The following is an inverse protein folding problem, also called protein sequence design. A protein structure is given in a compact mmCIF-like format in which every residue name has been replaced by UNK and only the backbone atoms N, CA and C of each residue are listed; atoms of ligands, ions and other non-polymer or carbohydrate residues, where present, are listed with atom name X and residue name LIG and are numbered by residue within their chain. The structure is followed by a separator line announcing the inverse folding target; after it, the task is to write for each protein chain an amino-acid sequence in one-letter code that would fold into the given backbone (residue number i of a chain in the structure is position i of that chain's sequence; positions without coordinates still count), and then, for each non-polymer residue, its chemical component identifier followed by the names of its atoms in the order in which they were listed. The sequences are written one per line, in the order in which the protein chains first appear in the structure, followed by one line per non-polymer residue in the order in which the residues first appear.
data_IF_044050194195
#
_entry.id   IF_044050194195
#
_cell.length_a   1.000
_cell.length_b   1.000
_cell.length_c   1.000
_cell.angle_alpha   90.00
_cell.angle_beta   90.00
_cell.angle_gamma   90.00
#
_symmetry.space_group_name_H-M   'P 1'
#
loop_
_entity.id
_entity.type
_entity.pdbx_description
1 polymer ?
#
# COMPACT_ATOMS: atom_id res chain seq x y z
N UNK A 1 -0.41 2.72 -17.37
CA UNK A 1 -0.78 1.53 -18.48
C UNK A 1 -2.09 0.11 -17.48
N UNK A 2 -3.08 0.56 -18.59
CA UNK A 2 -3.98 0.01 -17.98
C UNK A 2 -4.14 -1.14 -18.63
N UNK A 3 -4.24 -2.59 -18.12
CA UNK A 3 -4.78 -3.80 -18.56
C UNK A 3 -6.06 -4.58 -18.36
N UNK A 4 -6.79 -4.98 -19.01
CA UNK A 4 -8.09 -5.50 -19.16
C UNK A 4 -7.79 -6.90 -19.01
N UNK A 5 -8.48 -7.44 -17.86
CA UNK A 5 -8.16 -8.61 -17.57
C UNK A 5 -9.38 -9.23 -17.78
N UNK A 6 -10.45 -9.34 -18.43
CA UNK A 6 -11.43 -10.18 -18.28
C UNK A 6 -11.70 -11.83 -19.80
N UNK A 7 -10.47 -12.48 -18.91
CA UNK A 7 -11.12 -13.73 -19.17
C UNK A 7 -9.67 -15.10 -18.88
N UNK A 8 -8.90 -14.77 -18.01
CA UNK A 8 -8.00 -15.67 -17.51
C UNK A 8 -7.87 -15.42 -16.32
N UNK A 9 -8.28 -16.54 -15.37
CA UNK A 9 -8.54 -16.98 -14.12
C UNK A 9 -7.74 -16.39 -13.13
N UNK A 10 -8.14 -15.33 -12.10
CA UNK A 10 -7.17 -14.92 -11.48
C UNK A 10 -6.39 -15.51 -10.36
N UNK A 11 -6.81 -16.54 -10.44
CA UNK A 11 -5.86 -18.06 -9.82
C UNK A 11 -4.24 -17.67 -10.51
N UNK A 12 -3.98 -17.01 -11.46
CA UNK A 12 -2.51 -16.58 -12.25
C UNK A 12 -1.97 -15.54 -12.14
N UNK A 13 -2.97 -14.36 -11.48
CA UNK A 13 -2.38 -13.04 -10.74
C UNK A 13 -1.86 -13.49 -9.63
N UNK A 14 -2.58 -13.65 -8.51
CA UNK A 14 -2.29 -14.14 -7.42
C UNK A 14 -1.15 -15.04 -7.17
N UNK A 15 -1.15 -16.05 -7.50
CA UNK A 15 -0.08 -16.62 -7.62
C UNK A 15 1.37 -16.39 -8.18
N UNK A 16 1.40 -15.58 -9.30
CA UNK A 16 2.43 -14.13 -9.93
C UNK A 16 3.09 -13.55 -8.41
N UNK A 17 2.20 -13.14 -8.46
CA UNK A 17 2.45 -11.80 -6.90
C UNK A 17 2.69 -12.45 -5.92
N UNK A 18 2.23 -13.71 -5.26
CA UNK A 18 2.73 -14.31 -4.06
C UNK A 18 4.01 -14.82 -4.16
N UNK A 19 4.01 -15.73 -5.48
CA UNK A 19 5.47 -15.59 -5.90
C UNK A 19 6.96 -15.18 -5.58
N UNK A 20 6.62 -13.85 -5.71
CA UNK A 20 7.62 -12.44 -5.67
C UNK A 20 6.83 -11.60 -4.52
N UNK A 21 6.52 -11.62 -3.51
CA UNK A 21 5.80 -10.69 -2.87
C UNK A 21 7.10 -10.90 -1.37
N UNK A 22 7.70 -10.23 -1.21
CA UNK A 22 8.33 -10.13 0.49
C UNK A 22 7.21 -10.26 1.73
N UNK A 23 6.15 -9.71 1.22
CA UNK A 23 4.99 -9.86 2.31
C UNK A 23 3.13 -9.89 1.64
N UNK A 24 2.51 -10.25 2.13
CA UNK A 24 0.99 -10.44 2.09
C UNK A 24 0.18 -10.49 2.72
N UNK A 25 -0.77 -8.76 2.48
CA UNK A 25 -1.81 -8.39 3.46
C UNK A 25 -3.18 -8.67 2.85
N UNK A 26 -4.05 -8.64 3.59
CA UNK A 26 -5.67 -8.37 3.27
C UNK A 26 -5.76 -6.98 3.65
N UNK A 27 -6.81 -5.72 2.86
CA UNK A 27 -7.12 -5.09 3.16
C UNK A 27 -7.56 -4.30 4.91
N UNK A 28 -7.72 -5.52 5.25
CA UNK A 28 -8.90 -5.84 6.65
C UNK A 28 -7.44 -6.21 7.49
N UNK A 29 -6.63 -6.10 7.42
CA UNK A 29 -5.51 -6.54 8.27
C UNK A 29 -5.24 -5.40 9.24
N UNK A 30 -5.45 -5.59 10.67
CA UNK A 30 -5.31 -4.70 11.27
C UNK A 30 -3.88 -4.26 11.59
N UNK A 31 -2.58 -4.80 11.12
CA UNK A 31 -1.24 -4.71 11.31
C UNK A 31 -0.42 -4.20 10.86
N UNK A 32 -1.20 -3.82 9.29
CA UNK A 32 -0.45 -3.08 8.17
C UNK A 32 -0.38 -2.01 8.53
N UNK A 33 1.13 -1.65 8.26
CA UNK A 33 1.84 -0.23 8.19
C UNK A 33 1.61 0.82 7.13
N UNK A 34 0.39 1.42 7.42
CA UNK A 34 0.16 2.12 6.51
C UNK A 34 0.58 3.45 7.02
N UNK A 35 0.64 4.48 5.50
CA UNK A 35 1.65 5.76 5.84
C UNK A 35 0.99 6.65 4.57
N UNK A 36 0.36 7.43 5.15
CA UNK A 36 -0.48 8.47 4.03
C UNK A 36 0.77 9.06 3.97
N UNK A 37 0.55 9.14 2.72
CA UNK A 37 1.26 10.11 1.78
C UNK A 37 1.05 11.79 1.56
N UNK A 38 -0.28 11.87 1.96
CA UNK A 38 -0.59 13.33 2.10
C UNK A 38 -0.16 13.89 3.30
N UNK A 39 0.43 13.60 4.44
CA UNK A 39 1.43 13.68 5.38
C UNK A 39 2.53 14.49 5.02
N UNK A 40 3.14 14.09 3.80
CA UNK A 40 4.50 14.63 3.43
C UNK A 40 4.83 15.91 2.37
N UNK A 41 3.37 15.90 2.26
CA UNK A 41 3.07 17.49 1.78
C UNK A 41 2.74 18.26 2.78
N UNK A 42 1.96 17.86 4.07
CA UNK A 42 0.76 19.09 4.77
C UNK A 42 1.60 19.31 6.08
N UNK A 43 2.47 18.01 6.57
CA UNK A 43 3.26 18.10 7.53
C UNK A 43 1.83 18.46 8.72
N UNK A 44 1.12 17.57 8.86
CA UNK A 44 -0.09 17.73 10.15
C UNK A 44 0.31 17.07 11.15
N UNK A 45 0.65 17.10 12.41
CA UNK A 45 1.20 16.14 13.40
C UNK A 45 -0.08 15.59 14.25
N UNK A 46 -1.19 16.21 13.59
CA UNK A 46 -2.49 15.08 14.26
C UNK A 46 -2.58 14.27 13.76
N UNK A 47 -2.62 13.64 12.83
CA UNK A 47 -2.39 12.65 11.89
C UNK A 47 -2.04 11.18 12.44
N UNK A 48 -2.64 10.63 13.35
CA UNK A 48 -1.80 9.54 13.75
C UNK A 48 -1.37 8.74 12.73
N UNK A 49 0.12 8.04 13.19
CA UNK A 49 0.55 7.19 12.97
C UNK A 49 0.06 5.74 13.54
N UNK A 50 -0.03 5.07 12.36
CA UNK A 50 -0.97 3.50 12.67
C UNK A 50 0.34 2.09 13.66
N UNK A 51 1.20 2.68 13.34
CA UNK A 51 1.95 1.97 13.99
C UNK A 51 3.76 2.23 14.78
N UNK A 52 3.72 0.87 15.71
CA UNK A 52 4.44 1.13 17.21
C UNK A 52 5.41 0.32 16.86
N UNK A 53 6.24 -0.45 15.56
CA UNK A 53 6.95 -1.52 15.24
C UNK A 53 6.71 -1.78 14.26
N UNK A 54 7.84 -2.45 13.40
CA UNK A 54 8.22 -2.68 11.74
C UNK A 54 8.64 -4.42 12.38
N UNK A 55 8.43 -4.74 13.56
CA UNK A 55 8.91 -5.96 13.90
C UNK A 55 7.85 -6.50 14.71
N UNK A 56 6.87 -7.53 14.56
CA UNK A 56 5.72 -7.80 15.53
C UNK A 56 5.86 -9.02 15.78
N UNK A 57 5.77 -9.90 16.77
CA UNK A 57 5.75 -11.56 17.00
C UNK A 57 7.07 -12.06 15.80
N UNK A 58 8.07 -11.46 15.90
CA UNK A 58 9.14 -12.38 14.95
C UNK A 58 9.06 -11.94 13.73
N UNK A 59 8.61 -11.22 13.02
CA UNK A 59 8.64 -10.78 11.64
C UNK A 59 8.05 -9.24 11.49
N UNK A 60 9.22 -9.64 10.35
CA UNK A 60 9.19 -7.66 9.70
C UNK A 60 7.67 -7.67 8.47
N UNK A 61 7.28 -6.46 9.18
CA UNK A 61 5.98 -5.45 8.86
C UNK A 61 6.72 -4.56 7.52
N UNK A 62 6.32 -4.52 6.40
CA UNK A 62 6.53 -2.89 5.51
C UNK A 62 5.76 -2.09 5.30
N UNK A 63 6.12 -0.77 4.90
CA UNK A 63 5.25 0.44 4.68
C UNK A 63 4.71 0.25 3.24
N UNK A 64 3.74 0.20 3.79
CA UNK A 64 2.70 0.69 2.34
C UNK A 64 1.86 2.16 2.18
N UNK A 65 1.73 2.79 1.35
CA UNK A 65 1.49 3.60 1.27
C UNK A 65 -0.42 3.36 1.58
N UNK A 66 -1.11 4.58 2.59
CA UNK A 66 -2.20 4.37 2.97
C UNK A 66 -2.97 5.05 0.73
N UNK A 67 -3.87 4.60 1.18
CA UNK A 67 -4.28 5.06 -0.36
C UNK A 67 -5.46 5.93 -0.35
N UNK A 68 -5.26 6.90 -0.37
CA UNK A 68 -6.46 8.21 -0.06
C UNK A 68 -7.58 8.35 -1.34
N UNK A 69 -8.44 8.44 -1.03
CA UNK A 69 -9.67 8.56 -1.89
C UNK A 69 -9.33 9.45 -2.84
N UNK A 70 -9.78 9.11 -4.15
CA UNK A 70 -9.83 9.29 -5.44
C UNK A 70 -10.70 9.53 -6.46
N UNK A 71 -11.12 9.84 -7.31
CA UNK A 71 -12.13 10.19 -8.24
C UNK A 71 -11.70 9.40 -9.17
N UNK A 72 -12.51 8.63 -10.06
CA UNK A 72 -11.88 7.37 -11.35
C UNK A 72 -13.52 7.35 -11.82
N UNK A 73 -14.27 8.05 -11.69
CA UNK A 73 -15.67 8.13 -12.63
C UNK A 73 -15.59 8.34 -13.49
N UNK A 74 -14.58 9.16 -14.51
CA UNK A 74 -14.20 9.03 -15.73
C UNK A 74 -14.12 7.85 -16.52
N UNK A 75 -13.36 7.04 -15.63
CA UNK A 75 -13.29 5.87 -16.47
C UNK A 75 -14.31 4.94 -15.94
N UNK A 76 -15.11 4.91 -15.41
CA UNK A 76 -16.05 3.98 -14.96
C UNK A 76 -16.19 3.14 -13.74
N UNK A 77 -15.19 4.02 -12.81
CA UNK A 77 -15.24 3.65 -11.48
C UNK A 77 -15.41 3.98 -10.61
N UNK A 78 -16.32 3.44 -9.66
CA UNK A 78 -17.14 4.28 -8.25
C UNK A 78 -15.38 4.11 -7.36
N UNK A 79 -15.49 5.49 -6.59
CA UNK A 79 -14.68 5.44 -5.54
C UNK A 79 -14.52 4.36 -4.54
N UNK A 80 -16.12 3.86 -4.40
CA UNK A 80 -16.36 3.00 -3.32
C UNK A 80 -16.01 1.78 -3.55
N UNK A 81 -15.79 1.20 -4.94
CA UNK A 81 -15.48 0.42 -4.88
C UNK A 81 -14.07 -0.17 -4.83
N UNK A 82 -13.16 1.18 -4.71
CA UNK A 82 -11.24 1.09 -4.30
C UNK A 82 -11.39 1.16 -3.15
N UNK A 83 -11.83 2.25 -2.69
CA UNK A 83 -11.61 2.66 -1.17
C UNK A 83 -12.63 2.85 -0.38
N UNK A 84 -12.03 2.78 0.95
CA UNK A 84 -12.97 3.22 2.36
C UNK A 84 -11.87 3.47 3.56
N UNK A 85 -12.38 4.49 4.40
CA UNK A 85 -12.27 4.86 5.88
C UNK A 85 -11.98 3.83 6.44
N UNK A 86 -12.57 2.70 6.17
CA UNK A 86 -13.17 1.47 7.79
C UNK A 86 -11.96 0.70 7.38
N UNK A 87 -10.92 1.15 6.92
CA UNK A 87 -9.50 -0.11 6.91
C UNK A 87 -8.33 0.11 6.88
N UNK A 88 -7.43 0.24 7.68
CA UNK A 88 -5.86 0.61 7.58
C UNK A 88 -5.47 1.25 6.82
N UNK A 89 -5.47 0.99 5.56
CA UNK A 89 -4.51 1.06 4.23
C UNK A 89 -5.51 1.76 3.69
N UNK A 90 -6.99 2.37 4.13
CA UNK A 90 -7.72 2.83 2.92
C UNK A 90 -8.36 2.54 1.57
N UNK A 91 -8.50 0.76 1.56
CA UNK A 91 -8.46 0.06 0.32
C UNK A 91 -9.51 -0.75 0.72
N UNK A 92 -10.48 -1.14 0.05
CA UNK A 92 -12.16 -1.81 0.35
C UNK A 92 -11.60 -3.10 0.74
N UNK A 93 -12.40 -4.18 1.44
CA UNK A 93 -11.75 -5.41 2.51
C UNK A 93 -11.58 -6.28 1.24
N UNK A 94 -11.69 -6.02 0.41
CA UNK A 94 -11.80 -7.34 -1.16
C UNK A 94 -10.21 -7.47 -1.77
N UNK A 95 -9.04 -6.10 -1.14
CA UNK A 95 -7.89 -6.21 -1.53
C UNK A 95 -7.02 -6.72 -0.94
N UNK A 96 -6.68 -7.66 -1.59
CA UNK A 96 -4.90 -8.40 -1.28
C UNK A 96 -3.94 -7.83 -1.64
N UNK A 97 -2.72 -7.13 -0.64
CA UNK A 97 -1.64 -6.63 -0.86
C UNK A 97 -0.45 -7.12 -1.27
N UNK A 98 0.24 -7.37 -2.57
CA UNK A 98 1.47 -7.55 -2.16
C UNK A 98 2.65 -6.98 -2.43
N UNK A 99 2.99 -6.53 -1.44
CA UNK A 99 4.76 -5.84 -1.30
C UNK A 99 5.64 -6.54 -1.35
N UNK A 100 6.14 -6.11 -3.23
CA UNK A 100 7.29 -7.01 -3.93
C UNK A 100 8.59 -6.03 -3.71
N UNK A 101 9.05 -5.19 -3.44
CA UNK A 101 9.99 -4.86 -2.45
C UNK A 101 9.94 -3.77 -1.71
N UNK A 102 10.63 -3.52 -0.39
CA UNK A 102 10.91 -2.60 0.81
C UNK A 102 12.47 -2.59 1.17
N UNK A 103 13.03 -1.45 1.11
CA UNK A 103 14.35 -0.98 1.62
C UNK A 103 14.65 0.25 2.24
N UNK A 104 14.91 -0.11 3.53
CA UNK A 104 15.02 1.10 4.19
C UNK A 104 16.59 2.05 3.65
N UNK A 105 16.75 3.31 3.49
CA UNK A 105 17.90 3.93 3.31
C UNK A 105 17.56 5.10 2.19
N UNK A 106 18.65 5.83 1.62
CA UNK A 106 18.40 6.85 0.79
C UNK A 106 18.45 6.54 -0.47
N UNK A 107 17.34 6.53 -0.86
CA UNK A 107 17.16 6.08 -2.74
C UNK A 107 17.23 7.30 -3.30
N UNK A 108 17.16 8.46 -3.05
CA UNK A 108 17.04 9.74 -3.54
C UNK A 108 17.81 10.93 -2.64
N UNK A 109 18.54 11.59 -3.86
CA UNK A 109 19.26 12.84 -3.34
C UNK A 109 18.32 14.16 -2.99
N UNK A 110 18.75 14.83 -2.07
CA UNK A 110 17.82 15.91 -1.01
C UNK A 110 16.56 15.13 -0.30
N UNK A 111 16.30 13.88 -0.02
CA UNK A 111 14.77 13.60 0.75
C UNK A 111 15.45 13.70 2.17
N UNK A 112 14.48 14.40 2.86
CA UNK A 112 14.63 14.42 4.33
C UNK A 112 14.15 13.67 4.65
N UNK A 113 14.82 12.76 6.13
CA UNK A 113 13.98 11.92 6.71
C UNK A 113 12.40 12.13 7.54
N UNK A 114 11.27 11.28 7.20
CA UNK A 114 10.43 11.25 6.93
C UNK A 114 10.10 11.37 8.79
N UNK A 115 9.42 12.06 9.42
CA UNK A 115 9.15 11.63 11.32
C UNK A 115 7.89 10.82 11.22
N UNK A 116 6.88 10.75 10.53
CA UNK A 116 6.26 9.94 10.02
C UNK A 116 6.13 8.43 9.50
N UNK A 117 7.69 7.84 9.58
CA UNK A 117 8.01 6.56 9.18
C UNK A 117 8.87 6.24 10.63
N UNK A 118 8.63 4.86 10.60
CA UNK A 118 9.32 4.02 12.25
C UNK A 118 10.98 4.84 12.13
N UNK A 119 11.62 4.47 13.02
CA UNK A 119 12.70 5.48 13.93
C UNK A 119 13.84 4.61 12.60
N UNK A 120 13.96 3.56 12.25
CA UNK A 120 14.76 2.85 11.27
C UNK A 120 14.60 2.92 9.78
N UNK A 121 13.40 3.29 9.93
CA UNK A 121 13.06 3.32 7.78
C UNK A 121 12.72 5.24 7.68
N UNK A 122 12.91 6.25 8.83
CA UNK A 122 12.83 7.34 8.29
C UNK A 122 12.69 7.50 6.66
N UNK A 123 13.76 6.75 5.94
CA UNK A 123 14.13 7.28 4.40
C UNK A 123 13.89 5.56 4.20
N UNK A 124 13.65 5.43 2.98
CA UNK A 124 13.04 3.86 1.87
C UNK A 124 12.22 4.34 1.37
N UNK A 125 11.78 2.73 0.53
CA UNK A 125 11.04 2.43 -0.49
C UNK A 125 10.36 1.05 0.31
N UNK A 126 9.09 1.60 -1.09
CA UNK A 126 8.49 0.39 -1.03
C UNK A 126 7.71 0.19 -2.68
N UNK A 127 7.64 -1.17 -3.21
CA UNK A 127 6.80 -0.94 -3.84
C UNK A 127 5.79 -2.43 -4.03
N UNK A 128 5.00 -2.01 -4.36
CA UNK A 128 3.48 -3.63 -4.73
C UNK A 128 2.73 -3.26 -5.40
N UNK A 129 1.73 -4.39 -5.39
CA UNK A 129 0.36 -4.35 -5.97
C UNK A 129 -0.46 -4.66 -5.35
N UNK A 130 -1.96 -3.92 -5.08
CA UNK A 130 -2.81 -4.24 -4.60
C UNK A 130 -3.91 -4.91 -5.68
N UNK A 131 -4.64 -6.03 -5.66
CA UNK A 131 -5.36 -6.33 -6.36
C UNK A 131 -6.64 -6.93 -5.56
N UNK A 132 -7.92 -6.54 -6.54
CA UNK A 132 -9.28 -6.78 -5.85
C UNK A 132 -9.71 -7.93 -7.20
N UNK A 133 -9.54 -8.83 -6.90
CA UNK A 133 -10.31 -9.82 -7.44
C UNK A 133 -11.99 -9.69 -8.19
N UNK A 134 -12.66 -9.99 -7.63
CA UNK A 134 -13.78 -9.57 -7.24
C UNK A 134 -14.51 -8.29 -8.41
N UNK A 135 -13.79 -7.56 -8.46
CA UNK A 135 -13.69 -6.50 -9.07
C UNK A 135 -12.83 -6.07 -10.38
N UNK A 136 -12.34 -6.95 -10.40
CA UNK A 136 -10.91 -6.71 -11.48
C UNK A 136 -10.32 -5.48 -11.61
N UNK A 137 -9.81 -5.03 -10.10
CA UNK A 137 -9.06 -3.93 -10.46
C UNK A 137 -7.49 -4.13 -9.88
N UNK A 138 -6.87 -3.60 -10.56
CA UNK A 138 -5.00 -4.30 -9.96
C UNK A 138 -5.01 -2.78 -9.49
N UNK A 139 -4.08 -2.28 -8.78
CA UNK A 139 -3.25 -0.47 -8.22
C UNK A 139 -1.86 -0.89 -8.27
N UNK A 140 -1.38 -0.50 -8.71
CA UNK A 140 0.22 -0.35 -8.44
C UNK A 140 1.26 0.81 -7.57
N UNK A 141 2.00 0.20 -6.69
CA UNK A 141 2.08 1.52 -5.93
C UNK A 141 3.60 1.36 -6.51
N UNK A 142 4.68 2.76 -6.07
CA UNK A 142 5.69 2.94 -5.84
C UNK A 142 6.25 4.33 -4.90
N UNK A 143 6.49 4.25 -3.96
CA UNK A 143 6.79 5.38 -2.93
C UNK A 143 8.19 5.42 -2.00
N UNK A 144 9.06 6.49 -2.69
CA UNK A 144 10.02 6.93 -1.32
C UNK A 144 9.81 7.29 -0.49
N UNK A 145 10.18 7.24 0.30
CA UNK A 145 9.98 7.50 1.65
C UNK A 145 11.03 8.56 2.41
#
# INVERSE_FOLDING_TARGET
MYYDFNNKKSTSIDSLFSSKAKAVYNAIDTNIISVRTKLLIWDDPTMEMFYNNIFINGRYYYPVPYFEKDDYSSIGIKSEDIYSSKTPCGLTKDFTIYVLDSKRGNYWKGLKPSEHMPKDWKNGFSKGVCVNNKKGIVIYWFVIW
#
